data_IF_048529481990
#
_entry.id   IF_048529481990
#
_cell.length_a   1.000
_cell.length_b   1.000
_cell.length_c   1.000
_cell.angle_alpha   90.00
_cell.angle_beta   90.00
_cell.angle_gamma   90.00
#
_symmetry.space_group_name_H-M   'P 1'
#
loop_
_entity.id
_entity.type
_entity.pdbx_description
1 polymer ?
#
# COMPACT_ATOMS: atom_id res chain seq x y z
N UNK A 1 11.73 2.15 21.65
CA UNK A 1 12.42 2.92 20.49
C UNK A 1 11.82 2.88 19.49
N UNK A 2 12.12 3.97 18.63
CA UNK A 2 11.38 4.17 17.22
C UNK A 2 12.41 4.47 16.47
N UNK A 3 12.96 3.77 15.83
CA UNK A 3 13.86 3.40 13.98
C UNK A 3 14.38 2.21 14.12
N UNK A 4 13.50 1.79 12.50
CA UNK A 4 14.81 0.25 11.56
C UNK A 4 14.16 -0.45 12.32
N UNK A 5 13.49 -1.02 13.33
CA UNK A 5 13.58 -2.41 13.82
C UNK A 5 12.86 -3.47 12.34
N UNK A 6 14.42 -4.80 12.17
CA UNK A 6 14.16 -5.39 11.33
C UNK A 6 12.65 -6.41 10.59
N UNK A 7 11.61 -5.82 11.95
CA UNK A 7 9.97 -6.40 12.07
C UNK A 7 9.27 -5.05 11.06
N UNK A 8 9.88 -4.08 10.68
CA UNK A 8 9.33 -3.03 9.79
C UNK A 8 9.24 -3.56 8.63
N UNK A 9 8.11 -3.98 7.94
CA UNK A 9 7.90 -4.02 6.61
C UNK A 9 7.71 -2.67 5.93
N UNK A 10 8.76 -2.23 5.03
CA UNK A 10 8.39 -0.91 3.82
C UNK A 10 8.20 -1.41 2.76
N UNK A 11 7.10 -1.34 2.21
CA UNK A 11 6.33 -1.70 0.78
C UNK A 11 6.68 -0.29 0.01
N UNK A 12 7.63 -0.47 -0.88
CA UNK A 12 7.64 0.45 -2.08
C UNK A 12 6.72 0.34 -3.00
N UNK A 13 5.61 0.72 -3.55
CA UNK A 13 4.84 0.75 -4.74
C UNK A 13 5.43 1.58 -5.48
N UNK A 14 5.01 1.19 -6.76
CA UNK A 14 5.48 2.10 -7.98
C UNK A 14 4.18 1.70 -8.92
N UNK A 15 4.04 2.54 -10.35
CA UNK A 15 2.59 1.92 -11.20
C UNK A 15 3.01 0.73 -12.09
N UNK A 16 4.17 0.31 -12.21
CA UNK A 16 4.03 -1.07 -13.48
C UNK A 16 3.84 -2.07 -12.28
N UNK A 17 3.78 -2.29 -10.89
CA UNK A 17 3.52 -3.07 -10.21
C UNK A 17 1.44 -3.34 -10.28
N UNK A 18 1.16 -1.91 -10.50
CA UNK A 18 -0.55 -2.19 -10.39
C UNK A 18 -0.80 -2.84 -11.59
N UNK A 19 -2.52 -3.84 -11.28
CA UNK A 19 -2.77 -4.39 -12.23
C UNK A 19 -4.06 -3.96 -12.47
N UNK A 20 -4.34 -2.97 -13.09
CA UNK A 20 -5.58 -2.15 -13.37
C UNK A 20 -6.11 -2.42 -14.66
N UNK A 21 -7.33 -3.41 -14.94
CA UNK A 21 -7.93 -2.73 -16.27
C UNK A 21 -8.85 -1.82 -15.77
N UNK A 22 -8.65 -1.21 -17.56
CA UNK A 22 -9.59 0.66 -17.75
C UNK A 22 -9.55 1.43 -16.30
N UNK A 23 -8.18 1.88 -16.13
CA UNK A 23 -7.60 2.50 -15.51
C UNK A 23 -8.34 3.80 -15.74
N UNK A 24 -8.91 4.51 -14.60
CA UNK A 24 -9.80 6.19 -14.27
C UNK A 24 -11.28 5.46 -15.08
N UNK A 25 -11.49 4.33 -15.23
CA UNK A 25 -12.87 3.38 -15.38
C UNK A 25 -13.55 4.15 -13.78
N UNK A 26 -14.99 4.20 -14.04
CA UNK A 26 -15.86 3.99 -12.65
C UNK A 26 -16.03 3.24 -12.13
N UNK A 27 -15.59 1.80 -12.54
CA UNK A 27 -15.74 0.29 -11.93
C UNK A 27 -13.86 -0.13 -11.80
N UNK A 28 -13.14 0.85 -11.86
CA UNK A 28 -11.93 0.30 -12.39
C UNK A 28 -11.21 -0.40 -10.79
N UNK A 29 -10.61 -1.04 -11.15
CA UNK A 29 -9.92 -1.75 -9.54
C UNK A 29 -8.77 -2.07 -9.39
N UNK A 30 -8.17 -1.01 -8.80
CA UNK A 30 -6.50 -0.52 -8.50
C UNK A 30 -6.14 -2.02 -7.47
N UNK A 31 -5.45 -3.11 -7.76
CA UNK A 31 -4.76 -4.25 -7.51
C UNK A 31 -3.50 -3.90 -7.65
N UNK A 32 -3.03 -3.50 -6.58
CA UNK A 32 -1.20 -4.37 -6.20
C UNK A 32 -0.62 -5.57 -6.32
N UNK A 33 -0.18 -6.21 -7.07
CA UNK A 33 0.62 -7.25 -7.53
C UNK A 33 1.53 -7.83 -6.16
N UNK A 34 1.39 -8.48 -5.57
CA UNK A 34 2.25 -9.04 -4.38
C UNK A 34 2.58 -8.65 -3.36
N UNK A 35 1.46 -7.58 -2.90
CA UNK A 35 0.75 -7.07 -1.77
C UNK A 35 1.38 -7.86 -0.56
N UNK A 36 2.07 -7.80 0.55
CA UNK A 36 2.28 -8.34 1.52
C UNK A 36 1.85 -8.93 2.72
N UNK A 37 1.41 -9.76 3.03
CA UNK A 37 0.00 -10.05 3.95
C UNK A 37 0.59 -9.43 5.36
N UNK A 38 -0.71 -8.38 5.68
CA UNK A 38 -0.92 -8.14 6.88
C UNK A 38 -1.38 -8.80 7.85
N UNK A 39 0.39 -8.80 9.11
CA UNK A 39 -0.14 -9.50 10.33
C UNK A 39 -1.30 -9.25 11.50
N UNK A 40 -1.50 -10.35 12.26
CA UNK A 40 -2.52 -10.10 13.07
C UNK A 40 -1.90 -9.10 14.27
N UNK A 41 -2.93 -8.00 14.64
CA UNK A 41 -2.18 -7.10 15.31
C UNK A 41 -1.59 -5.65 15.02
N UNK A 42 -0.94 -5.89 13.31
CA UNK A 42 -0.77 -4.84 12.52
C UNK A 42 -1.62 -4.23 11.39
N UNK A 43 -1.13 -2.34 11.18
CA UNK A 43 -1.89 -1.94 9.83
C UNK A 43 -1.17 -1.41 9.09
N UNK A 44 -1.41 -1.19 7.83
CA UNK A 44 -0.79 -0.62 7.20
C UNK A 44 -1.02 1.17 7.06
N UNK A 45 -0.17 1.73 7.15
CA UNK A 45 0.59 3.33 7.09
C UNK A 45 0.83 4.00 5.57
N UNK A 46 0.39 4.41 4.90
CA UNK A 46 0.95 5.21 3.69
C UNK A 46 1.55 6.39 4.38
N UNK A 47 3.04 6.19 4.26
CA UNK A 47 4.17 7.36 4.51
C UNK A 47 4.08 8.37 3.85
N UNK A 48 3.90 8.85 2.52
CA UNK A 48 4.04 9.14 1.21
C UNK A 48 2.80 10.49 1.53
N UNK A 49 1.96 10.07 2.37
CA UNK A 49 0.64 10.74 2.28
C UNK A 49 0.24 10.85 3.93
N UNK A 50 1.05 10.07 5.03
CA UNK A 50 0.83 10.65 6.29
C UNK A 50 -0.90 9.73 7.01
N UNK A 51 -1.20 8.35 5.83
CA UNK A 51 -2.59 8.24 6.22
C UNK A 51 -2.55 6.95 6.46
N UNK A 52 -3.32 6.02 7.25
CA UNK A 52 -3.88 5.01 7.17
C UNK A 52 -4.53 4.40 6.36
N UNK A 53 -4.45 3.16 6.15
CA UNK A 53 -4.94 2.68 4.92
C UNK A 53 -6.15 1.58 5.85
N UNK A 54 -7.21 1.54 5.06
CA UNK A 54 -8.16 1.01 5.52
C UNK A 54 -8.46 -0.82 5.25
N UNK A 55 -8.69 -1.10 6.34
CA UNK A 55 -8.62 -2.59 6.06
C UNK A 55 -9.22 -3.03 4.76
N UNK A 56 -10.10 -2.77 4.44
CA UNK A 56 -11.05 -2.98 3.14
C UNK A 56 -10.10 -2.43 1.53
N UNK A 57 -9.22 -1.69 1.90
CA UNK A 57 -8.43 -0.75 0.89
C UNK A 57 -7.05 -1.20 0.72
N UNK A 58 -6.26 -2.67 1.73
CA UNK A 58 -5.49 -3.29 1.43
C UNK A 58 -5.10 -3.64 -0.02
N UNK A 59 -3.95 -3.53 -0.09
CA UNK A 59 -3.55 -3.45 -1.61
C UNK A 59 -4.60 -3.02 -2.79
N UNK A 60 -5.22 -2.37 -2.55
CA UNK A 60 -6.44 -1.50 -3.27
C UNK A 60 -6.20 0.12 -3.52
N UNK A 61 -4.23 0.35 -4.17
CA UNK A 61 -4.25 1.56 -3.96
C UNK A 61 -3.92 2.03 -5.54
N UNK A 62 -4.85 2.99 -5.93
CA UNK A 62 -4.14 3.97 -7.48
C UNK A 62 -2.66 3.88 -7.27
N UNK A 63 -2.18 4.32 -8.10
CA UNK A 63 -0.32 4.79 -8.39
C UNK A 63 -0.70 5.42 -9.96
N UNK A 64 -1.06 6.53 -10.11
CA UNK A 64 -0.63 7.77 -11.30
C UNK A 64 0.83 7.20 -11.94
N UNK A 65 1.04 7.06 -12.87
CA UNK A 65 2.61 6.75 -13.46
C UNK A 65 3.85 7.31 -13.31
N UNK A 66 3.72 8.61 -12.86
CA UNK A 66 4.62 9.61 -11.96
C UNK A 66 4.36 9.52 -10.65
N UNK A 67 3.99 8.35 -9.89
CA UNK A 67 3.52 8.49 -8.55
C UNK A 67 4.28 6.75 -8.15
N UNK A 68 4.65 7.27 -6.71
CA UNK A 68 5.14 6.12 -6.14
C UNK A 68 5.26 6.61 -4.67
N UNK A 69 4.27 5.41 -4.06
CA UNK A 69 3.86 5.43 -2.84
C UNK A 69 4.36 4.78 -1.78
N UNK A 70 5.03 4.41 -0.69
CA UNK A 70 5.66 3.98 0.33
C UNK A 70 4.55 3.97 1.81
N UNK A 71 4.26 2.56 1.95
CA UNK A 71 3.87 2.24 3.05
C UNK A 71 4.73 1.43 4.22
N UNK A 72 4.32 1.06 5.34
CA UNK A 72 4.23 0.61 6.41
C UNK A 72 3.84 -0.23 7.20
N UNK A 73 4.42 -1.23 7.87
CA UNK A 73 3.45 -1.92 8.74
C UNK A 73 3.69 -1.14 10.00
N UNK A 74 2.63 -0.81 11.10
CA UNK A 74 2.94 -0.37 12.00
C UNK A 74 1.48 -1.04 12.98
N UNK A 75 1.65 -0.76 14.56
CA UNK A 75 0.97 -1.41 15.47
C UNK A 75 -0.64 -0.96 14.95
N UNK A 76 -1.31 -1.90 15.14
CA UNK A 76 -2.53 -1.63 14.73
C UNK A 76 -3.73 -0.99 16.42
#
# INVERSE_FOLDING_TARGET
>A
GISGSAQQIVYALSYFQVITDNALGGNAEYRVANWPETPQGKRWREITQERDVAYDRVALEPVFPWEAKVYALVDA
#
